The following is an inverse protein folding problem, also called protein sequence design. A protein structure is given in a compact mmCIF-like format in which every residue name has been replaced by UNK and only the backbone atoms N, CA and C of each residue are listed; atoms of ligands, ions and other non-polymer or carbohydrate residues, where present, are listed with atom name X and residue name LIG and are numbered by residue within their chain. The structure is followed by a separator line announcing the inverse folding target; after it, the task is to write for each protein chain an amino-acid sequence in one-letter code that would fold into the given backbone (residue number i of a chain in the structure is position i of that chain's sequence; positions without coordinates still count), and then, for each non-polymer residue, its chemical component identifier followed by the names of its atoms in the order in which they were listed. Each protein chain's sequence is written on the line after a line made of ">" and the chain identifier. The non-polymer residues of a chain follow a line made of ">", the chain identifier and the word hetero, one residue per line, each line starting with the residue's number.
data_IF_267349224186
#
_entry.id   IF_267349224186
#
_cell.length_a   1.000
_cell.length_b   1.000
_cell.length_c   1.000
_cell.angle_alpha   90.00
_cell.angle_beta   90.00
_cell.angle_gamma   90.00
#
_symmetry.space_group_name_H-M   'P 1'
#
loop_
_entity.id
_entity.type
_entity.pdbx_description
1 polymer ?
#
# COMPACT_ATOMS: atom_id res chain seq x y z
N UNK A 1 -69.23 42.74 9.22
CA UNK A 1 -69.81 42.01 8.69
C UNK A 1 -68.69 40.63 8.85
N UNK A 2 -69.64 39.15 9.51
CA UNK A 2 -69.00 38.09 10.54
C UNK A 2 -68.55 37.52 8.94
N UNK A 3 -67.30 37.21 8.95
CA UNK A 3 -67.15 35.92 7.99
C UNK A 3 -67.46 34.45 8.62
N UNK A 4 -68.34 33.56 7.43
CA UNK A 4 -68.72 32.52 8.22
C UNK A 4 -67.84 31.41 8.89
N UNK A 5 -68.29 31.10 10.03
CA UNK A 5 -67.30 30.04 10.63
C UNK A 5 -66.75 28.93 9.68
N UNK A 6 -67.25 28.58 8.95
CA UNK A 6 -67.24 27.35 8.33
C UNK A 6 -65.91 27.48 7.26
N UNK A 7 -65.36 28.61 7.27
CA UNK A 7 -64.49 28.79 6.09
C UNK A 7 -62.58 29.03 7.20
N UNK A 8 -63.22 29.02 8.13
CA UNK A 8 -62.23 29.14 8.88
C UNK A 8 -61.67 27.73 9.19
N UNK A 9 -62.54 26.82 9.31
CA UNK A 9 -61.97 25.36 9.81
C UNK A 9 -61.86 25.08 8.49
N UNK A 10 -62.33 25.44 7.25
CA UNK A 10 -61.37 24.89 6.01
C UNK A 10 -60.04 24.86 5.29
N UNK A 11 -59.45 26.59 5.99
CA UNK A 11 -58.38 26.90 5.66
C UNK A 11 -57.75 26.30 7.19
N UNK A 12 -57.79 26.44 8.42
CA UNK A 12 -56.58 25.88 9.15
C UNK A 12 -56.85 24.08 8.79
N UNK A 13 -57.51 23.53 8.12
CA UNK A 13 -57.14 21.98 7.61
C UNK A 13 -55.98 22.03 6.34
N UNK A 14 -56.52 22.89 5.67
CA UNK A 14 -56.06 22.65 4.39
C UNK A 14 -54.61 23.25 4.52
N UNK A 15 -54.15 24.21 5.59
CA UNK A 15 -53.05 24.72 6.07
C UNK A 15 -51.83 23.68 7.08
N UNK A 16 -52.84 22.72 7.83
CA UNK A 16 -51.97 21.85 8.81
C UNK A 16 -52.08 20.32 7.62
N UNK A 17 -52.76 20.44 6.15
CA UNK A 17 -52.54 19.01 5.45
C UNK A 17 -50.96 19.35 4.82
N UNK A 18 -50.66 21.02 4.49
CA UNK A 18 -49.87 21.24 4.05
C UNK A 18 -48.32 20.97 4.80
N UNK A 19 -48.54 21.12 6.12
CA UNK A 19 -47.07 21.74 6.94
C UNK A 19 -47.05 19.96 6.80
N UNK A 20 -47.52 19.07 6.58
CA UNK A 20 -46.90 17.36 6.66
C UNK A 20 -46.17 17.17 5.47
N UNK A 21 -46.62 17.37 4.27
CA UNK A 21 -46.24 17.47 2.96
C UNK A 21 -44.92 17.78 3.01
N UNK A 22 -44.15 19.07 3.75
CA UNK A 22 -42.78 19.94 3.31
C UNK A 22 -42.02 18.91 4.18
N UNK A 23 -42.31 18.59 5.32
CA UNK A 23 -41.32 17.49 6.14
C UNK A 23 -40.46 16.42 5.65
N UNK A 24 -41.20 15.79 4.65
CA UNK A 24 -40.58 14.96 3.92
C UNK A 24 -39.34 14.98 3.18
N UNK A 25 -38.80 15.78 2.50
CA UNK A 25 -37.98 16.06 1.57
C UNK A 25 -36.91 16.39 2.57
N UNK A 26 -36.33 16.74 4.06
CA UNK A 26 -35.52 17.11 4.67
C UNK A 26 -34.95 15.94 4.67
N UNK A 27 -35.07 14.76 5.00
CA UNK A 27 -34.54 13.33 5.77
C UNK A 27 -33.89 12.37 4.83
N UNK A 28 -34.01 13.36 2.87
CA UNK A 28 -33.49 12.41 2.17
C UNK A 28 -31.74 12.78 1.88
N UNK A 29 -31.33 13.88 2.39
CA UNK A 29 -30.05 14.64 2.50
C UNK A 29 -29.44 14.33 3.71
N UNK A 30 -29.72 13.42 4.57
CA UNK A 30 -28.76 13.04 5.91
C UNK A 30 -28.16 11.61 5.46
N UNK A 31 -27.26 12.17 4.39
CA UNK A 31 -26.14 9.98 4.10
C UNK A 31 -25.90 10.52 5.55
N UNK A 32 -26.47 9.29 6.22
CA UNK A 32 -25.50 8.49 7.36
C UNK A 32 -24.18 7.37 7.18
N UNK A 33 -23.72 7.89 6.10
CA UNK A 33 -22.13 7.33 5.63
C UNK A 33 -21.40 7.81 5.33
N UNK A 34 -20.32 7.51 6.94
CA UNK A 34 -19.14 7.91 7.72
C UNK A 34 -18.53 8.14 6.56
N UNK A 35 -17.58 9.39 6.36
CA UNK A 35 -17.04 9.79 5.53
C UNK A 35 -15.56 8.85 5.12
N UNK A 36 -15.56 8.08 3.56
CA UNK A 36 -14.34 7.38 3.58
C UNK A 36 -12.96 8.40 4.00
N UNK A 37 -12.27 7.51 4.84
CA UNK A 37 -10.71 7.73 5.00
C UNK A 37 -9.99 7.04 3.89
N UNK A 38 -9.07 7.85 3.04
CA UNK A 38 -7.92 7.33 2.47
C UNK A 38 -6.65 7.64 2.99
N UNK A 39 -5.88 6.80 2.69
CA UNK A 39 -4.65 6.55 3.27
C UNK A 39 -3.60 6.35 2.56
N UNK A 40 -2.42 6.57 2.84
CA UNK A 40 -0.46 6.38 1.72
C UNK A 40 0.19 6.17 2.50
N UNK A 41 0.75 4.93 2.27
CA UNK A 41 2.09 4.80 3.04
C UNK A 41 3.13 5.68 1.80
N UNK A 42 4.60 5.79 3.20
CA UNK A 42 5.89 6.53 2.37
C UNK A 42 6.53 5.72 2.37
N UNK A 43 7.47 5.62 0.98
CA UNK A 43 8.84 4.91 1.25
C UNK A 43 9.86 5.57 2.29
N UNK A 44 10.76 5.11 3.25
CA UNK A 44 11.61 5.31 3.66
C UNK A 44 12.49 6.25 3.08
N UNK A 45 12.50 7.65 4.12
CA UNK A 45 12.93 8.65 3.38
C UNK A 45 15.09 8.64 2.84
N UNK A 46 15.88 8.20 2.13
CA UNK A 46 16.98 8.23 2.33
C UNK A 46 17.38 9.53 3.18
N UNK A 47 17.97 8.95 4.53
CA UNK A 47 18.78 10.01 5.40
C UNK A 47 19.62 10.29 4.61
N UNK A 48 19.69 11.66 4.19
CA UNK A 48 20.28 12.31 3.61
C UNK A 48 21.11 13.44 5.13
N UNK A 49 22.16 12.94 5.80
CA UNK A 49 23.31 13.75 6.45
C UNK A 49 23.47 14.65 6.19
N UNK A 50 22.51 15.75 5.47
CA UNK A 50 23.26 17.28 5.20
C UNK A 50 24.86 17.25 5.31
N UNK A 51 25.05 17.19 6.58
CA UNK A 51 26.93 17.16 6.65
C UNK A 51 27.36 16.37 5.82
N UNK A 52 27.48 15.81 4.76
CA UNK A 52 28.29 14.68 3.72
C UNK A 52 27.93 15.25 2.60
N UNK A 53 27.00 16.30 2.01
CA UNK A 53 27.17 16.97 0.41
C UNK A 53 27.98 17.27 -0.56
N UNK A 54 29.58 17.46 0.53
CA UNK A 54 30.97 17.80 -0.34
C UNK A 54 31.36 16.52 -1.02
N UNK A 55 31.27 15.68 -0.74
CA UNK A 55 31.70 14.74 -1.28
C UNK A 55 31.14 13.89 -2.22
N UNK A 56 30.07 13.51 -2.74
CA UNK A 56 29.16 13.15 -4.00
C UNK A 56 30.17 12.86 -5.53
N UNK A 57 31.66 12.53 -5.21
CA UNK A 57 32.00 11.29 -6.14
C UNK A 57 32.39 10.27 -5.66
N UNK A 58 31.03 9.45 -4.87
CA UNK A 58 31.21 8.34 -4.51
C UNK A 58 30.50 7.54 -5.82
N UNK A 59 31.41 6.80 -6.65
CA UNK A 59 30.95 6.58 -7.83
C UNK A 59 29.80 5.38 -7.29
N UNK A 60 28.82 5.57 -7.75
CA UNK A 60 27.68 4.73 -7.96
C UNK A 60 28.76 3.15 -7.52
N UNK A 61 28.71 2.56 -6.77
CA UNK A 61 29.01 0.98 -6.85
C UNK A 61 28.47 0.14 -7.00
N UNK A 62 27.03 0.35 -7.43
CA UNK A 62 26.34 -0.51 -7.98
C UNK A 62 26.25 -0.91 -9.48
N UNK A 63 26.16 -2.06 -9.99
CA UNK A 63 25.76 -2.28 -11.68
C UNK A 63 25.55 -1.23 -12.40
N UNK A 64 26.13 -1.14 -13.54
CA UNK A 64 25.44 0.05 -14.00
C UNK A 64 24.37 -0.51 -14.85
N UNK A 65 23.27 -1.14 -14.23
CA UNK A 65 22.10 -2.06 -14.52
C UNK A 65 20.84 -1.14 -14.08
N UNK A 66 20.02 -1.60 -15.51
CA UNK A 66 18.35 -1.14 -15.40
C UNK A 66 17.55 -2.06 -14.92
N UNK A 67 16.60 -1.59 -13.73
CA UNK A 67 15.82 -2.67 -12.84
C UNK A 67 14.38 -2.29 -13.59
N UNK A 68 13.28 -3.06 -14.06
CA UNK A 68 12.57 -3.05 -13.69
C UNK A 68 11.83 -4.32 -12.88
N UNK A 69 10.62 -3.14 -12.08
CA UNK A 69 10.18 -3.63 -11.01
C UNK A 69 8.63 -4.01 -11.75
N UNK A 70 8.20 -5.33 -11.30
CA UNK A 70 6.74 -5.29 -12.48
C UNK A 70 5.78 -5.65 -10.99
N UNK A 71 4.56 -4.95 -11.63
CA UNK A 71 3.45 -5.36 -10.58
C UNK A 71 3.20 -6.35 -9.92
N UNK A 72 3.50 -6.37 -8.32
CA UNK A 72 2.89 -7.24 -7.27
C UNK A 72 1.77 -7.81 -8.11
N UNK A 73 2.05 -9.93 -7.85
CA UNK A 73 1.03 -10.72 -8.13
C UNK A 73 0.55 -10.67 -6.71
N UNK A 74 -1.03 -10.64 -6.82
CA UNK A 74 -2.08 -10.52 -5.15
C UNK A 74 -2.80 -11.10 -5.58
N UNK A 75 -3.28 -11.81 -4.27
CA UNK A 75 -4.72 -12.74 -4.11
C UNK A 75 -5.79 -11.68 -4.07
N UNK A 76 -6.91 -12.17 -5.05
CA UNK A 76 -8.28 -10.94 -5.34
C UNK A 76 -8.64 -10.37 -4.26
N UNK A 77 -8.14 -10.94 -2.91
CA UNK A 77 -8.46 -10.28 -1.34
C UNK A 77 -7.74 -9.48 -1.42
N UNK A 78 -6.39 -9.45 -1.50
CA UNK A 78 -5.19 -7.89 -1.33
C UNK A 78 -5.38 -7.11 -2.96
N UNK A 79 -5.77 -7.79 -3.84
CA UNK A 79 -5.55 -6.65 -4.84
C UNK A 79 -6.84 -5.63 -4.83
N UNK A 80 -7.02 -4.91 -4.37
CA UNK A 80 -8.10 -3.98 -3.51
C UNK A 80 -7.09 -2.67 -3.07
N UNK A 81 -8.08 -1.59 -3.17
CA UNK A 81 -7.50 -0.30 -1.74
C UNK A 81 -8.32 -0.34 -0.89
N UNK A 82 -8.83 -1.75 -0.40
CA UNK A 82 -9.50 -1.52 1.07
C UNK A 82 -8.05 -2.67 2.27
N UNK A 83 -8.54 -1.91 3.31
CA UNK A 83 -7.39 -2.03 4.37
C UNK A 83 -7.77 -3.40 4.78
N UNK A 84 -6.83 -4.44 4.45
CA UNK A 84 -7.20 -5.75 4.73
C UNK A 84 -7.21 -6.02 6.22
N UNK A 85 -8.04 -6.95 7.46
CA UNK A 85 -8.03 -7.43 8.74
C UNK A 85 -8.14 -8.92 8.64
N UNK A 86 -7.52 -9.53 9.57
CA UNK A 86 -7.78 -10.84 10.16
C UNK A 86 -7.95 -11.08 11.27
N UNK A 87 -9.26 -11.73 11.87
CA UNK A 87 -9.84 -11.66 12.67
C UNK A 87 -9.02 -13.29 13.43
N UNK A 88 -9.18 -13.23 14.94
CA UNK A 88 -8.77 -14.45 15.65
C UNK A 88 -8.95 -15.54 15.45
N UNK A 89 -10.74 -15.73 14.68
CA UNK A 89 -11.26 -16.84 14.43
C UNK A 89 -10.73 -17.07 12.85
N UNK A 90 -9.84 -16.64 12.05
CA UNK A 90 -9.36 -16.24 10.26
C UNK A 90 -10.06 -15.99 9.63
N UNK A 91 -11.31 -14.96 9.94
CA UNK A 91 -12.38 -14.24 8.89
C UNK A 91 -11.21 -13.35 8.50
N UNK A 92 -11.07 -13.19 6.98
CA UNK A 92 -10.25 -12.14 6.47
C UNK A 92 -11.71 -11.25 5.95
N UNK A 93 -11.65 -9.61 6.93
CA UNK A 93 -12.33 -9.07 6.50
C UNK A 93 -11.51 -7.48 6.09
N UNK A 94 -12.20 -6.24 5.29
CA UNK A 94 -11.80 -5.23 5.46
C UNK A 94 -12.58 -4.08 6.99
N UNK A 95 -11.59 -3.06 6.69
CA UNK A 95 -11.73 -1.95 7.25
C UNK A 95 -13.15 -0.70 6.95
N UNK A 96 -14.29 -0.87 7.96
CA UNK A 96 -15.21 0.08 6.79
C UNK A 96 -14.56 1.47 7.21
N UNK A 97 -14.84 2.23 5.95
CA UNK A 97 -15.22 3.61 5.57
C UNK A 97 -12.95 4.22 5.94
N UNK A 98 -12.17 3.28 5.44
CA UNK A 98 -10.85 3.09 5.32
C UNK A 98 -10.48 2.60 4.01
N UNK A 99 -9.73 3.35 3.52
CA UNK A 99 -8.77 2.76 2.08
C UNK A 99 -7.11 3.10 1.99
N UNK A 100 -6.79 2.83 0.72
CA UNK A 100 -5.33 2.78 0.76
C UNK A 100 -6.08 3.85 -0.25
N UNK A 101 -4.94 4.94 -0.96
CA UNK A 101 -4.77 5.32 -2.49
C UNK A 101 -5.29 4.98 -3.31
N UNK A 102 -4.06 3.32 -3.24
CA UNK A 102 -4.64 2.59 -4.56
C UNK A 102 -4.76 1.28 -4.63
N UNK A 103 -4.73 0.50 -5.27
CA UNK A 103 -4.79 -1.01 -4.93
C UNK A 103 -3.42 -1.36 -4.30
N UNK A 104 -3.90 -2.38 -3.10
CA UNK A 104 -2.38 -2.58 -2.10
C UNK A 104 -0.94 -2.98 -3.39
N UNK A 105 -1.02 -3.65 -4.25
CA UNK A 105 -0.11 -3.96 -5.31
C UNK A 105 0.51 -2.62 -6.47
N UNK A 106 -0.61 -2.12 -6.20
CA UNK A 106 0.14 -0.85 -7.52
C UNK A 106 0.64 0.28 -6.45
N UNK A 107 0.41 0.28 -5.08
CA UNK A 107 1.09 1.12 -4.08
C UNK A 107 2.36 0.56 -3.83
N UNK A 108 2.65 -0.54 -3.69
CA UNK A 108 3.83 -1.60 -3.34
C UNK A 108 4.79 -1.18 -4.42
N UNK A 109 4.20 -1.47 -5.88
CA UNK A 109 5.14 -1.28 -6.90
C UNK A 109 5.54 -0.17 -6.80
N UNK A 110 4.98 1.25 -6.58
CA UNK A 110 5.34 2.86 -6.41
C UNK A 110 6.37 2.31 -5.47
N UNK A 111 6.15 2.03 -4.57
CA UNK A 111 6.94 2.07 -3.13
C UNK A 111 8.28 1.49 -3.45
N UNK A 112 8.89 0.46 -4.08
CA UNK A 112 9.62 -0.47 -4.12
C UNK A 112 10.30 0.36 -5.47
N UNK A 113 9.80 0.73 -6.26
CA UNK A 113 10.46 1.70 -7.27
C UNK A 113 11.57 3.04 -7.02
N UNK A 114 10.49 3.67 -5.88
CA UNK A 114 10.97 4.67 -4.61
C UNK A 114 12.00 4.56 -4.36
N UNK A 115 11.97 2.77 -3.08
CA UNK A 115 12.96 2.77 -2.40
C UNK A 115 14.23 2.15 -3.04
N UNK A 116 13.85 1.59 -3.96
CA UNK A 116 15.39 1.19 -4.96
C UNK A 116 15.90 2.26 -5.90
N UNK A 117 15.35 3.01 -6.02
CA UNK A 117 15.72 4.34 -6.83
C UNK A 117 16.83 5.23 -6.12
N UNK A 118 16.06 5.53 -5.01
CA UNK A 118 17.39 5.88 -3.52
C UNK A 118 18.24 5.37 -3.05
N UNK A 119 18.18 3.87 -3.30
CA UNK A 119 19.44 3.33 -2.36
C UNK A 119 20.38 3.22 -3.49
N UNK A 120 20.13 3.59 -4.68
CA UNK A 120 21.60 3.87 -5.53
C UNK A 120 22.11 2.68 -6.29
N UNK A 121 21.59 1.10 -5.97
CA UNK A 121 22.45 0.08 -6.47
C UNK A 121 21.63 0.08 -7.68
N UNK A 122 21.16 0.94 -8.75
CA UNK A 122 21.06 0.28 -9.78
C UNK A 122 21.09 1.65 -10.32
N UNK A 123 21.68 1.73 -11.67
CA UNK A 123 21.15 3.04 -12.73
C UNK A 123 19.92 3.85 -12.96
N UNK A 124 18.89 2.87 -13.03
CA UNK A 124 17.42 3.45 -12.87
C UNK A 124 17.03 2.18 -12.54
N UNK A 125 15.74 2.66 -12.08
CA UNK A 125 14.73 1.32 -11.67
C UNK A 125 13.41 2.20 -12.47
N UNK A 126 12.56 1.41 -12.64
CA UNK A 126 10.86 1.34 -13.49
C UNK A 126 10.00 0.44 -13.14
N UNK A 127 8.85 1.10 -12.85
CA UNK A 127 7.68 0.25 -12.90
C UNK A 127 7.30 -0.81 -13.87
N UNK A 128 6.17 -1.30 -13.92
CA UNK A 128 5.94 -2.56 -15.38
C UNK A 128 5.57 -1.79 -16.30
N UNK A 129 5.27 -0.76 -16.26
CA UNK A 129 4.54 0.06 -17.66
C UNK A 129 5.90 0.89 -17.99
N UNK A 130 6.77 0.66 -17.47
CA UNK A 130 8.05 1.60 -18.19
C UNK A 130 8.88 1.42 -19.18
N UNK A 131 8.82 1.93 -20.48
CA UNK A 131 9.33 1.18 -21.68
C UNK A 131 10.70 1.12 -21.64
N UNK A 132 11.38 1.01 -21.13
CA UNK A 132 13.19 0.65 -21.27
C UNK A 132 12.91 -0.47 -21.36
N UNK A 133 14.90 -1.21 -21.91
CA UNK A 133 14.82 -2.35 -21.98
C UNK A 133 15.54 -2.72 -20.51
N UNK A 134 14.71 -3.09 -19.47
CA UNK A 134 15.53 -3.56 -18.72
C UNK A 134 16.76 -4.84 -18.99
N UNK A 135 17.84 -4.66 -17.27
CA UNK A 135 19.51 -5.42 -17.66
C UNK A 135 18.39 -6.80 -16.65
N UNK A 136 17.55 -6.44 -15.55
CA UNK A 136 17.32 -7.64 -14.58
C UNK A 136 15.96 -7.02 -14.49
N UNK A 137 14.73 -7.86 -14.32
CA UNK A 137 13.34 -7.69 -13.69
C UNK A 137 13.04 -8.75 -12.71
N UNK A 138 12.02 -7.41 -11.69
CA UNK A 138 12.19 -7.81 -10.45
C UNK A 138 10.65 -8.48 -10.22
N UNK A 139 10.19 -10.02 -10.19
CA UNK A 139 9.03 -10.42 -10.38
C UNK A 139 8.91 -10.09 -8.70
N UNK A 140 7.64 -9.75 -8.21
CA UNK A 140 6.76 -9.39 -6.64
C UNK A 140 5.53 -10.52 -6.27
N UNK A 141 5.53 -11.10 -5.46
CA UNK A 141 4.17 -12.05 -5.04
C UNK A 141 3.72 -11.60 -3.53
N UNK A 142 2.67 -10.32 -3.42
CA UNK A 142 1.89 -10.01 -2.06
C UNK A 142 1.14 -11.06 -1.42
N UNK A 143 2.33 -11.60 -0.89
CA UNK A 143 1.29 -12.80 -0.03
C UNK A 143 0.70 -12.43 1.61
N UNK A 144 1.16 -10.90 2.12
CA UNK A 144 0.62 -11.05 3.51
C UNK A 144 0.57 -9.43 3.18
N UNK A 145 -0.57 -8.83 3.44
CA UNK A 145 -1.07 -7.35 3.45
C UNK A 145 -1.85 -6.85 4.49
N UNK A 146 -2.25 -7.32 5.64
CA UNK A 146 -3.19 -7.29 6.83
C UNK A 146 -2.61 -7.21 8.32
N UNK A 147 -4.15 -6.70 8.87
CA UNK A 147 -3.44 -6.70 9.88
C UNK A 147 -4.29 -7.61 10.74
N UNK A 148 -3.46 -7.78 12.03
CA UNK A 148 -4.37 -9.44 12.65
C UNK A 148 -4.36 -9.32 13.91
N UNK A 149 -5.51 -9.32 14.47
CA UNK A 149 -6.25 -9.51 15.77
C UNK A 149 -5.69 -10.41 16.76
N UNK A 150 -5.06 -10.23 17.65
CA UNK A 150 -5.40 -11.74 18.79
C UNK A 150 -6.69 -11.44 19.45
N UNK A 151 -6.49 -12.85 19.84
CA UNK A 151 -7.42 -13.11 20.65
C UNK A 151 -8.02 -11.99 22.27
N UNK A 152 -7.18 -11.30 22.25
CA UNK A 152 -7.25 -10.56 23.38
C UNK A 152 -7.96 -9.23 22.70
N UNK A 153 -7.97 -9.28 21.74
CA UNK A 153 -9.25 -8.02 21.35
C UNK A 153 -8.10 -6.71 21.03
N UNK A 154 -7.02 -6.44 21.62
CA UNK A 154 -6.10 -5.31 21.81
C UNK A 154 -5.93 -4.83 20.43
N UNK A 155 -4.45 -4.10 20.27
CA UNK A 155 -3.93 -3.15 19.13
C UNK A 155 -3.66 -4.98 18.46
N UNK A 156 -3.91 -4.40 16.55
CA UNK A 156 -3.41 -5.68 16.37
C UNK A 156 -2.02 -5.83 15.52
N UNK A 157 -1.75 -6.63 15.41
CA UNK A 157 -0.22 -6.92 14.64
C UNK A 157 -0.57 -6.99 12.98
N UNK A 158 0.29 -5.56 12.76
CA UNK A 158 0.37 -5.92 11.11
C UNK A 158 1.09 -7.29 10.48
N UNK A 159 1.34 -7.73 9.52
CA UNK A 159 2.27 -8.41 8.97
C UNK A 159 2.06 -8.22 7.34
N UNK A 160 3.85 -7.64 7.06
CA UNK A 160 3.58 -7.92 5.32
C UNK A 160 4.70 -8.65 5.23
N UNK A 161 4.58 -9.55 4.03
CA UNK A 161 5.31 -10.71 3.50
C UNK A 161 5.27 -10.25 1.68
N UNK A 162 6.43 -10.46 1.04
CA UNK A 162 6.82 -10.25 -0.63
C UNK A 162 7.60 -11.47 -0.80
N UNK A 163 7.14 -12.20 -1.58
CA UNK A 163 7.97 -13.23 -2.30
C UNK A 163 8.68 -12.04 -3.28
N UNK A 164 9.84 -12.63 -3.24
CA UNK A 164 10.54 -11.73 -4.70
C UNK A 164 11.46 -13.04 -5.74
N UNK A 165 11.12 -12.40 -7.03
CA UNK A 165 11.93 -13.45 -8.23
C UNK A 165 13.15 -12.62 -8.80
N UNK A 166 14.46 -12.37 -8.76
CA UNK A 166 15.16 -11.44 -9.84
C UNK A 166 15.25 -12.67 -10.79
N UNK A 167 15.14 -11.50 -12.09
CA UNK A 167 16.00 -12.63 -13.26
C UNK A 167 16.73 -11.51 -14.00
N UNK A 168 17.43 -12.66 -15.18
CA UNK A 168 17.88 -11.53 -15.66
C UNK A 168 17.72 -11.53 -17.19
N UNK A 169 17.15 -10.45 -17.94
CA UNK A 169 16.35 -10.44 -19.38
C UNK A 169 16.82 -10.89 -20.65
N UNK A 170 18.25 -10.80 -20.74
CA UNK A 170 19.01 -11.20 -21.65
C UNK A 170 18.73 -12.93 -22.19
N UNK A 171 18.85 -13.58 -20.92
CA UNK A 171 19.05 -15.15 -21.19
C UNK A 171 18.03 -15.70 -20.48
N UNK A 172 17.28 -14.83 -19.80
CA UNK A 172 15.84 -15.22 -18.74
C UNK A 172 16.44 -16.36 -17.36
N UNK A 173 17.68 -16.28 -17.31
CA UNK A 173 18.48 -16.88 -16.05
C UNK A 173 17.74 -16.12 -14.65
N UNK A 174 16.79 -16.84 -13.95
CA UNK A 174 16.43 -16.94 -12.67
C UNK A 174 17.85 -16.79 -11.63
N UNK A 175 17.82 -15.54 -11.02
CA UNK A 175 19.37 -15.41 -10.35
C UNK A 175 19.50 -15.64 -8.88
N UNK A 176 17.93 -15.12 -8.16
CA UNK A 176 17.31 -15.33 -6.51
C UNK A 176 16.19 -15.30 -6.39
N UNK A 177 16.11 -16.16 -5.87
CA UNK A 177 14.63 -16.38 -5.53
C UNK A 177 15.01 -16.14 -3.71
N UNK A 178 13.71 -15.17 -2.83
CA UNK A 178 13.82 -15.14 -1.59
C UNK A 178 12.74 -14.38 -1.04
N UNK A 179 11.77 -14.84 -0.13
CA UNK A 179 11.44 -13.93 0.60
C UNK A 179 11.62 -13.23 1.68
N UNK A 180 10.82 -11.90 2.29
CA UNK A 180 10.95 -10.95 3.03
C UNK A 180 9.64 -10.29 3.56
N UNK A 181 9.72 -10.18 4.91
CA UNK A 181 8.86 -10.65 5.76
C UNK A 181 9.17 -9.23 6.90
N UNK A 182 8.01 -8.92 6.92
CA UNK A 182 7.82 -8.12 8.41
C UNK A 182 6.80 -7.86 9.48
N UNK A 183 6.62 -7.83 10.86
CA UNK A 183 5.74 -7.77 11.69
C UNK A 183 5.68 -6.28 12.25
N UNK A 184 4.77 -5.74 12.42
CA UNK A 184 4.85 -4.74 13.39
C UNK A 184 3.44 -4.66 14.50
N UNK A 185 3.07 -4.35 15.74
CA UNK A 185 2.37 -4.28 16.40
C UNK A 185 2.18 -2.63 16.42
N UNK A 186 0.77 -2.52 16.26
CA UNK A 186 0.13 -1.20 16.34
C UNK A 186 -0.03 -0.56 17.54
N UNK A 187 0.00 0.29 18.27
CA UNK A 187 1.07 1.11 19.56
C UNK A 187 -1.12 1.34 19.95
N UNK A 188 -1.94 1.21 19.35
CA UNK A 188 -3.31 1.18 19.71
C UNK A 188 -4.04 0.30 18.82
N UNK A 189 -5.40 0.49 19.39
CA UNK A 189 -6.61 0.09 18.44
C UNK A 189 -7.02 1.09 17.63
N UNK A 190 -6.79 1.96 16.90
CA UNK A 190 -7.18 2.80 16.07
C UNK A 190 -6.41 2.94 14.61
N UNK A 191 -7.60 3.34 13.88
CA UNK A 191 -6.83 3.02 12.31
C UNK A 191 -5.30 4.06 11.76
N UNK A 192 -5.40 5.25 12.83
CA UNK A 192 -4.29 5.94 12.49
C UNK A 192 -2.84 5.40 13.03
N UNK A 193 -3.04 4.27 14.20
CA UNK A 193 -1.64 3.77 14.73
C UNK A 193 -1.71 2.48 14.00
N UNK A 194 -2.24 1.66 13.22
CA UNK A 194 -2.80 0.47 12.32
C UNK A 194 -2.18 1.15 10.99
N UNK A 195 -2.40 2.59 10.25
CA UNK A 195 -1.68 2.63 9.19
C UNK A 195 -0.12 3.24 9.95
N UNK A 196 0.35 3.33 10.50
CA UNK A 196 1.21 3.79 10.87
C UNK A 196 2.54 2.22 11.10
N UNK A 197 1.99 1.06 11.70
CA UNK A 197 2.06 -0.01 11.62
C UNK A 197 2.59 -0.50 10.50
N UNK A 198 1.16 -0.29 9.37
CA UNK A 198 1.62 -0.96 8.07
C UNK A 198 3.21 0.01 7.50
N UNK A 199 2.91 1.10 7.48
CA UNK A 199 4.06 2.02 7.01
C UNK A 199 5.60 1.28 7.41
N UNK A 200 5.67 1.24 9.04
CA UNK A 200 6.83 0.89 9.91
C UNK A 200 7.37 -0.59 9.11
N UNK A 201 6.56 -1.53 8.91
CA UNK A 201 6.63 -2.79 8.41
C UNK A 201 6.43 -3.19 6.84
N UNK A 202 6.37 -2.15 6.01
CA UNK A 202 6.61 -1.44 4.69
C UNK A 202 7.69 -1.50 4.74
N UNK A 203 8.21 -0.26 5.10
CA UNK A 203 9.46 0.36 5.38
C UNK A 203 10.83 -1.15 5.52
N UNK A 204 10.60 -1.83 6.63
CA UNK A 204 11.51 -2.85 6.92
C UNK A 204 11.42 -4.17 5.77
N UNK A 205 10.39 -4.21 4.92
CA UNK A 205 10.57 -4.97 3.84
C UNK A 205 11.32 -4.48 2.96
N UNK A 206 11.06 -3.33 2.61
CA UNK A 206 11.87 -2.60 1.51
C UNK A 206 13.18 -2.36 1.96
N UNK A 207 13.22 -2.20 2.97
CA UNK A 207 14.90 -2.34 3.57
C UNK A 207 15.92 -3.66 3.83
N UNK A 208 14.94 -4.46 3.85
CA UNK A 208 15.17 -5.96 3.56
C UNK A 208 15.06 -6.58 2.10
N UNK A 209 14.39 -6.04 1.26
CA UNK A 209 14.35 -6.48 0.01
C UNK A 209 15.96 -5.69 -0.99
N UNK A 210 16.05 -4.25 -0.57
CA UNK A 210 17.38 -3.54 -0.88
C UNK A 210 18.41 -4.49 -0.92
N UNK A 211 18.69 -4.56 0.49
CA UNK A 211 19.29 -5.85 1.00
C UNK A 211 19.79 -6.91 0.53
N UNK A 212 18.94 -7.45 0.00
CA UNK A 212 18.62 -8.81 -0.36
C UNK A 212 19.13 -8.83 -2.30
N UNK A 213 18.76 -7.88 -2.83
CA UNK A 213 19.01 -7.65 -4.12
C UNK A 213 20.50 -7.54 -4.42
N UNK A 214 21.26 -6.26 -3.65
CA UNK A 214 22.56 -5.76 -3.76
C UNK A 214 23.67 -7.30 -3.17
N UNK A 215 23.28 -8.23 -2.27
CA UNK A 215 23.70 -9.11 -2.57
C UNK A 215 24.05 -10.40 -3.47
N UNK A 216 22.13 -10.49 -3.84
CA UNK A 216 21.98 -11.45 -5.30
C UNK A 216 22.63 -10.94 -6.35
N UNK A 217 23.07 -9.95 -6.70
CA UNK A 217 23.91 -9.23 -7.52
C UNK A 217 25.44 -9.18 -7.37
N UNK A 218 26.10 -8.77 -6.33
CA UNK A 218 27.57 -9.23 -6.02
C UNK A 218 27.94 -10.81 -6.47
N UNK A 219 26.92 -11.97 -6.21
CA UNK A 219 27.03 -13.17 -6.12
C UNK A 219 26.90 -13.09 -8.13
N UNK A 220 26.12 -13.05 -8.72
CA UNK A 220 26.60 -12.96 -9.87
C UNK A 220 27.66 -12.55 -11.11
N UNK A 221 28.32 -11.33 -10.33
CA UNK A 221 29.86 -10.89 -10.90
C UNK A 221 30.77 -11.88 -10.26
N UNK A 222 30.58 -12.91 -9.71
CA UNK A 222 31.79 -13.61 -9.63
C UNK A 222 31.25 -14.99 -10.46
N UNK A 223 32.61 -15.03 -11.77
CA UNK A 223 32.51 -16.14 -12.73
C UNK A 223 32.91 -17.29 -12.34
N UNK A 224 31.93 -18.48 -12.39
CA UNK A 224 31.98 -19.82 -11.96
C UNK A 224 33.49 -20.21 -12.63
N UNK A 225 34.67 -20.57 -11.63
CA UNK A 225 35.93 -20.93 -12.29
C UNK A 225 35.77 -22.64 -12.77
N UNK A 226 34.84 -23.33 -12.96
CA UNK A 226 34.14 -24.24 -13.32
C UNK A 226 33.78 -24.63 -14.67
N UNK A 227 33.88 -23.13 -15.48
CA UNK A 227 34.04 -23.37 -16.96
C UNK A 227 34.67 -22.94 -17.63
N UNK A 228 36.45 -23.08 -16.81
CA UNK A 228 37.80 -22.84 -18.06
C UNK A 228 38.23 -24.30 -17.78
N UNK A 229 37.55 -25.23 -18.34
CA UNK A 229 38.38 -26.49 -18.91
C UNK A 229 38.39 -26.82 -20.43
#
# INVERSE_FOLDING_TARGET
>A
MSLPLSNRAFFVRALLLSVVTLSGCASVLTSNEQPVQTYVLRAPLPVTDVARQSDATAASTGPRAVLQVRRPEASTGLDTDRIAVVRADRRFDTYAASRWTDPAPDMLESLVVESLGSAGQFRAVFGDAGSFAPDYTLNLVLRRFESQYGADGGAPTVVVTLDAALGRRNDRALLNVFTVQATQRATADRMTAVVAAFESATQDVLAQLSTRLGAALQNVDTPDPSISR
#
